data_IF_243028989838
#
_entry.id   IF_243028989838
#
_cell.length_a   1.000
_cell.length_b   1.000
_cell.length_c   1.000
_cell.angle_alpha   90.00
_cell.angle_beta   90.00
_cell.angle_gamma   90.00
#
_symmetry.space_group_name_H-M   'P 1'
#
loop_
_entity.id
_entity.type
_entity.pdbx_description
1 polymer ?
#
# COMPACT_ATOMS: atom_id res chain seq x y z
N UNK A 1 -7.85 -27.15 -89.09
CA UNK A 1 -6.67 -26.51 -89.56
C UNK A 1 -7.37 -24.65 -88.97
N UNK A 2 -6.60 -23.95 -88.15
CA UNK A 2 -6.51 -22.93 -87.50
C UNK A 2 -7.97 -21.53 -87.88
N UNK A 3 -8.65 -21.06 -87.81
CA UNK A 3 -9.04 -19.68 -88.26
C UNK A 3 -9.04 -19.10 -86.79
N UNK A 4 -8.36 -17.52 -87.32
CA UNK A 4 -8.89 -16.51 -86.23
C UNK A 4 -10.21 -15.90 -86.43
N UNK A 5 -10.09 -15.04 -84.91
CA UNK A 5 -11.14 -14.43 -84.98
C UNK A 5 -10.80 -13.07 -84.08
N UNK A 6 -10.40 -11.99 -84.31
CA UNK A 6 -11.13 -10.52 -84.22
C UNK A 6 -11.25 -9.92 -83.40
N UNK A 7 -10.58 -8.89 -83.26
CA UNK A 7 -11.17 -7.62 -82.77
C UNK A 7 -10.72 -6.42 -81.67
N UNK A 8 -10.50 -5.48 -81.70
CA UNK A 8 -10.14 -4.24 -80.90
C UNK A 8 -10.89 -3.15 -81.74
N UNK A 9 -11.18 -1.81 -81.08
CA UNK A 9 -11.23 -1.36 -79.30
C UNK A 9 -12.29 -0.51 -79.55
N UNK A 10 -12.16 0.37 -78.76
CA UNK A 10 -12.82 1.78 -77.85
C UNK A 10 -14.00 1.82 -77.25
N UNK A 11 -14.45 2.88 -76.17
CA UNK A 11 -13.97 4.29 -75.70
C UNK A 11 -14.48 4.97 -74.69
N UNK A 12 -14.07 6.14 -73.96
CA UNK A 12 -14.11 7.19 -73.50
C UNK A 12 -14.95 7.03 -71.71
N UNK A 13 -14.42 7.07 -70.57
CA UNK A 13 -14.19 8.29 -70.19
C UNK A 13 -14.99 9.26 -69.52
N UNK A 14 -14.89 9.44 -68.23
CA UNK A 14 -15.33 10.95 -67.54
C UNK A 14 -15.38 10.94 -65.88
N UNK A 15 -15.21 11.58 -65.23
CA UNK A 15 -14.88 11.76 -63.77
C UNK A 15 -15.71 12.88 -63.38
N UNK A 16 -16.48 12.92 -62.36
CA UNK A 16 -16.31 13.91 -60.93
C UNK A 16 -16.25 13.79 -59.65
N UNK A 17 -15.44 14.24 -58.50
CA UNK A 17 -15.26 15.03 -57.52
C UNK A 17 -16.87 14.71 -56.85
N UNK A 18 -15.82 14.09 -54.93
CA UNK A 18 -16.26 14.49 -53.94
C UNK A 18 -17.15 13.92 -53.22
N UNK A 19 -16.37 13.70 -51.82
CA UNK A 19 -17.54 13.02 -50.46
C UNK A 19 -16.37 12.47 -49.73
N UNK A 20 -15.35 13.00 -48.33
CA UNK A 20 -15.21 12.46 -47.31
C UNK A 20 -15.45 10.84 -46.80
N UNK A 21 -14.30 10.04 -46.71
CA UNK A 21 -14.46 8.92 -45.56
C UNK A 21 -13.46 9.08 -44.27
N UNK A 22 -14.30 9.58 -43.46
CA UNK A 22 -13.92 9.27 -42.09
C UNK A 22 -14.72 8.20 -41.62
N UNK A 23 -13.46 7.78 -40.92
CA UNK A 23 -13.75 6.95 -39.78
C UNK A 23 -15.18 5.63 -39.65
N UNK A 24 -14.76 4.65 -39.70
CA UNK A 24 -14.91 3.49 -38.95
C UNK A 24 -14.45 2.33 -38.99
N UNK A 25 -13.23 2.14 -38.59
CA UNK A 25 -12.44 1.22 -37.71
C UNK A 25 -13.01 0.22 -36.55
N UNK A 26 -14.19 -0.74 -36.54
CA UNK A 26 -14.53 -1.39 -34.94
C UNK A 26 -13.68 -1.54 -34.72
N UNK A 27 -12.88 -1.41 -33.83
CA UNK A 27 -12.39 -2.17 -32.63
C UNK A 27 -13.70 -3.00 -32.30
N UNK A 28 -13.34 -4.29 -32.15
CA UNK A 28 -13.89 -5.44 -31.29
C UNK A 28 -13.14 -5.52 -29.84
N UNK A 29 -13.75 -4.39 -28.71
CA UNK A 29 -13.45 -5.21 -28.04
C UNK A 29 -14.25 -6.00 -27.09
N UNK A 30 -14.59 -7.22 -27.54
CA UNK A 30 -15.43 -8.39 -26.49
C UNK A 30 -14.61 -8.72 -25.47
N UNK A 31 -15.29 -8.21 -24.32
CA UNK A 31 -14.96 -9.05 -22.89
C UNK A 31 -15.24 -10.69 -22.84
N UNK A 32 -14.16 -11.16 -22.34
CA UNK A 32 -14.31 -12.66 -22.89
C UNK A 32 -14.89 -13.02 -21.28
N UNK A 33 -16.57 -13.21 -21.24
CA UNK A 33 -17.34 -13.75 -20.05
C UNK A 33 -16.65 -15.37 -20.56
N UNK A 34 -15.55 -15.14 -19.49
CA UNK A 34 -15.14 -17.07 -18.80
C UNK A 34 -16.10 -17.35 -18.10
N UNK A 35 -16.85 -18.49 -18.74
CA UNK A 35 -17.99 -19.55 -17.74
C UNK A 35 -17.03 -19.83 -16.24
N UNK A 36 -17.77 -19.67 -15.45
CA UNK A 36 -17.22 -20.60 -14.31
C UNK A 36 -16.35 -21.69 -14.04
N UNK A 37 -17.11 -22.75 -15.21
CA UNK A 37 -16.35 -24.13 -15.48
C UNK A 37 -14.85 -24.18 -16.36
N UNK A 38 -14.64 -23.31 -16.90
CA UNK A 38 -13.18 -23.09 -17.60
C UNK A 38 -11.92 -22.68 -16.62
N UNK A 39 -12.87 -21.47 -15.46
CA UNK A 39 -11.48 -21.15 -14.79
C UNK A 39 -10.52 -22.55 -13.99
N UNK A 40 -11.59 -23.70 -13.68
CA UNK A 40 -10.72 -24.61 -12.88
C UNK A 40 -9.60 -25.03 -13.72
N UNK A 41 -10.00 -25.43 -14.90
CA UNK A 41 -9.39 -25.87 -16.03
C UNK A 41 -7.73 -24.99 -16.23
N UNK A 42 -7.60 -23.92 -16.31
CA UNK A 42 -6.76 -23.10 -16.03
C UNK A 42 -6.12 -23.44 -14.65
N UNK A 43 -6.72 -23.38 -13.56
CA UNK A 43 -6.18 -23.93 -12.20
C UNK A 43 -4.92 -24.96 -12.38
N UNK A 44 -5.70 -26.12 -13.13
CA UNK A 44 -5.38 -27.29 -13.33
C UNK A 44 -3.87 -27.19 -13.86
N UNK A 45 -4.31 -26.53 -15.34
CA UNK A 45 -2.99 -26.18 -16.68
C UNK A 45 -1.69 -26.08 -15.56
N UNK A 46 -1.70 -24.90 -14.45
CA UNK A 46 -1.07 -24.79 -13.75
C UNK A 46 0.05 -26.17 -13.08
N UNK A 47 -0.46 -26.56 -13.25
CA UNK A 47 0.25 -28.13 -12.80
C UNK A 47 1.20 -28.93 -13.34
N UNK A 48 0.97 -28.74 -15.14
CA UNK A 48 1.54 -29.35 -16.32
C UNK A 48 3.62 -29.14 -15.83
N UNK A 49 3.98 -29.62 -16.27
CA UNK A 49 5.31 -29.90 -16.59
C UNK A 49 5.92 -28.67 -17.47
N UNK A 50 4.91 -28.75 -18.64
CA UNK A 50 5.72 -27.47 -19.93
C UNK A 50 5.34 -26.33 -19.44
N UNK A 51 6.15 -25.45 -19.48
CA UNK A 51 5.93 -23.47 -19.48
C UNK A 51 5.31 -23.09 -20.18
N UNK A 52 5.52 -23.46 -21.52
CA UNK A 52 4.22 -23.17 -22.09
C UNK A 52 2.76 -22.98 -21.82
N UNK A 53 2.44 -24.38 -21.29
CA UNK A 53 0.97 -24.10 -21.09
C UNK A 53 0.79 -23.40 -19.33
N UNK A 54 1.34 -23.95 -18.24
CA UNK A 54 1.53 -22.74 -17.44
C UNK A 54 1.62 -21.38 -17.47
N UNK A 55 2.85 -20.81 -18.24
CA UNK A 55 2.43 -18.91 -18.98
C UNK A 55 1.04 -18.53 -19.44
N UNK A 56 0.31 -19.62 -20.54
CA UNK A 56 -0.94 -19.35 -21.28
C UNK A 56 -2.14 -19.00 -19.87
N UNK A 57 -1.85 -20.68 -19.33
CA UNK A 57 -2.86 -20.42 -17.85
C UNK A 57 -2.78 -19.35 -17.32
N UNK A 58 -1.47 -18.99 -16.66
CA UNK A 58 -1.29 -17.62 -16.12
C UNK A 58 -2.01 -16.54 -16.45
N UNK A 59 -1.55 -16.31 -17.72
CA UNK A 59 -2.39 -15.33 -18.46
C UNK A 59 -3.46 -14.86 -18.20
N UNK A 60 -4.06 -15.91 -18.74
CA UNK A 60 -5.68 -16.20 -18.94
C UNK A 60 -6.27 -16.42 -17.39
N UNK A 61 -5.89 -16.66 -16.65
CA UNK A 61 -6.08 -15.97 -15.01
C UNK A 61 -5.89 -14.95 -14.55
N UNK A 62 -4.62 -13.77 -14.75
CA UNK A 62 -4.98 -12.67 -14.89
C UNK A 62 -5.73 -11.60 -15.53
N UNK A 63 -5.88 -12.25 -16.87
CA UNK A 63 -6.95 -11.37 -17.45
C UNK A 63 -8.60 -11.52 -16.89
N UNK A 64 -8.89 -12.32 -16.43
CA UNK A 64 -9.76 -12.88 -15.66
C UNK A 64 -9.98 -12.23 -14.37
N UNK A 65 -9.31 -12.07 -13.73
CA UNK A 65 -9.04 -11.05 -12.32
C UNK A 65 -8.97 -10.30 -12.76
N UNK A 66 -8.69 -9.37 -13.70
CA UNK A 66 -8.73 -8.21 -13.97
C UNK A 66 -9.70 -7.44 -14.41
N UNK A 67 -10.57 -8.25 -15.51
CA UNK A 67 -12.00 -7.97 -15.55
C UNK A 67 -12.71 -8.02 -14.76
N UNK A 68 -13.10 -9.41 -13.60
CA UNK A 68 -14.19 -9.79 -13.05
C UNK A 68 -13.47 -9.88 -11.58
N UNK A 69 -14.23 -9.59 -10.62
CA UNK A 69 -14.26 -10.44 -9.31
C UNK A 69 -14.75 -11.65 -8.74
N UNK A 70 -13.53 -12.03 -8.83
CA UNK A 70 -13.83 -13.66 -8.85
C UNK A 70 -13.96 -14.24 -7.34
N UNK A 71 -14.57 -13.61 -6.18
CA UNK A 71 -14.43 -13.66 -4.50
C UNK A 71 -14.51 -14.90 -4.58
N UNK A 72 -15.49 -15.95 -4.56
CA UNK A 72 -15.66 -17.64 -4.25
C UNK A 72 -14.97 -18.14 -5.22
N UNK A 73 -14.42 -17.76 -5.83
CA UNK A 73 -13.36 -18.94 -6.76
C UNK A 73 -11.56 -18.49 -6.11
N UNK A 74 -11.09 -17.82 -6.15
CA UNK A 74 -10.49 -16.91 -4.99
C UNK A 74 -10.36 -17.44 -3.79
N UNK A 75 -11.16 -17.37 -3.00
CA UNK A 75 -11.40 -18.09 -1.57
C UNK A 75 -11.24 -19.54 -1.14
N UNK A 76 -11.75 -20.36 -2.36
CA UNK A 76 -12.00 -21.95 -2.53
C UNK A 76 -10.64 -21.82 -2.73
N UNK A 77 -10.05 -21.28 -3.50
CA UNK A 77 -8.60 -21.95 -3.94
C UNK A 77 -7.63 -21.23 -3.71
N UNK A 78 -7.41 -20.08 -2.69
CA UNK A 78 -6.23 -19.19 -2.80
C UNK A 78 -5.05 -20.08 -2.44
N UNK A 79 -5.05 -21.06 -1.32
CA UNK A 79 -3.66 -21.42 -1.13
C UNK A 79 -3.19 -22.69 -2.09
N UNK A 80 -3.90 -23.36 -3.35
CA UNK A 80 -4.03 -23.44 -4.31
C UNK A 80 -2.91 -22.99 -5.51
N UNK A 81 -3.97 -21.44 -5.33
CA UNK A 81 -2.86 -20.65 -6.41
C UNK A 81 -1.78 -19.89 -5.83
N UNK A 82 -1.80 -19.80 -4.46
CA UNK A 82 -0.07 -18.85 -4.14
C UNK A 82 0.65 -19.94 -4.14
N UNK A 83 0.51 -20.90 -4.30
CA UNK A 83 1.57 -22.58 -3.88
C UNK A 83 1.90 -22.87 -5.46
N UNK A 84 0.88 -22.21 -6.07
CA UNK A 84 1.22 -22.79 -7.71
C UNK A 84 2.45 -21.36 -7.73
N UNK A 85 2.01 -20.53 -8.14
CA UNK A 85 2.53 -19.41 -8.32
C UNK A 85 3.49 -19.47 -7.56
N UNK A 86 4.07 -19.90 -6.45
CA UNK A 86 5.41 -19.92 -5.80
C UNK A 86 6.58 -20.84 -6.80
N UNK A 87 6.26 -22.04 -7.28
CA UNK A 87 6.80 -23.29 -7.72
C UNK A 87 7.07 -22.40 -9.34
N UNK A 88 6.28 -21.59 -9.74
CA UNK A 88 6.96 -20.95 -11.31
C UNK A 88 7.88 -20.09 -10.24
N UNK A 89 8.26 -19.09 -9.91
CA UNK A 89 9.26 -18.56 -9.23
C UNK A 89 10.32 -18.80 -8.85
N UNK A 90 10.36 -20.17 -9.20
CA UNK A 90 11.46 -21.31 -8.18
C UNK A 90 12.43 -21.59 -9.79
N UNK A 91 11.69 -21.59 -10.91
CA UNK A 91 12.35 -22.46 -12.06
C UNK A 91 11.36 -21.85 -13.25
N UNK A 92 11.13 -20.83 -13.67
CA UNK A 92 10.28 -20.41 -15.09
C UNK A 92 11.23 -19.39 -15.91
N UNK A 93 10.89 -18.94 -16.98
CA UNK A 93 10.97 -18.09 -17.85
C UNK A 93 10.37 -16.99 -17.03
N UNK A 94 10.85 -15.49 -17.46
CA UNK A 94 10.71 -14.25 -16.90
C UNK A 94 9.41 -14.26 -16.76
N UNK A 95 8.58 -14.26 -18.02
CA UNK A 95 6.91 -13.63 -18.04
C UNK A 95 6.10 -15.04 -17.24
N UNK A 96 6.58 -16.25 -17.18
CA UNK A 96 6.07 -16.57 -15.94
C UNK A 96 6.05 -16.54 -14.67
N UNK A 97 7.25 -15.74 -14.23
CA UNK A 97 7.73 -15.35 -12.42
C UNK A 97 6.40 -14.10 -12.71
N UNK A 98 6.58 -12.99 -13.56
CA UNK A 98 5.61 -11.46 -13.81
C UNK A 98 4.02 -12.02 -13.63
N UNK A 99 3.77 -12.98 -14.67
CA UNK A 99 2.42 -13.29 -14.35
C UNK A 99 2.37 -14.34 -12.83
N UNK A 100 3.13 -14.91 -12.65
CA UNK A 100 2.73 -15.50 -11.47
C UNK A 100 2.43 -14.32 -9.96
N UNK A 101 3.61 -13.25 -10.35
CA UNK A 101 3.34 -12.35 -8.68
C UNK A 101 2.32 -11.28 -9.11
N UNK A 102 2.06 -10.75 -10.22
CA UNK A 102 0.91 -10.79 -10.71
C UNK A 102 -0.55 -11.19 -10.40
N UNK A 103 -0.25 -12.23 -10.07
CA UNK A 103 -1.83 -13.31 -10.22
C UNK A 103 -1.81 -13.16 -8.25
N UNK A 104 -0.88 -13.44 -7.66
CA UNK A 104 -0.68 -13.40 -6.21
C UNK A 104 -1.37 -11.83 -5.95
N UNK A 105 -1.00 -10.37 -6.40
CA UNK A 105 -1.69 -9.50 -6.26
C UNK A 105 -3.01 -9.73 -6.38
N UNK A 106 -3.29 -9.89 -7.28
CA UNK A 106 -4.85 -10.15 -7.79
C UNK A 106 -5.82 -10.82 -7.30
N UNK A 107 -5.21 -11.75 -6.62
CA UNK A 107 -6.02 -12.63 -6.03
C UNK A 107 -6.16 -12.11 -4.54
N UNK A 108 -5.05 -11.65 -3.77
CA UNK A 108 -5.40 -10.45 -2.49
C UNK A 108 -6.38 -9.47 -2.75
N UNK A 109 -5.97 -8.94 -3.68
CA UNK A 109 -7.02 -7.85 -4.03
C UNK A 109 -8.44 -8.38 -3.90
N UNK A 110 -8.69 -9.48 -4.62
CA UNK A 110 -9.92 -10.17 -4.78
C UNK A 110 -10.29 -10.73 -3.61
N UNK A 111 -9.39 -11.30 -2.64
CA UNK A 111 -10.01 -11.62 -1.47
C UNK A 111 -10.33 -10.16 -0.12
N UNK A 112 -9.84 -9.34 -0.47
CA UNK A 112 -9.72 -8.36 0.56
C UNK A 112 -9.15 -8.67 1.49
N UNK A 113 -9.44 -7.42 2.83
CA UNK A 113 -8.62 -7.70 4.28
C UNK A 113 -9.51 -9.35 4.77
N UNK A 114 -8.77 -10.21 5.68
CA UNK A 114 -9.22 -11.12 6.34
C UNK A 114 -8.34 -12.01 6.43
N UNK A 115 -8.65 -12.84 7.28
CA UNK A 115 -7.42 -14.34 7.61
C UNK A 115 -6.93 -15.17 6.14
N UNK A 116 -7.71 -15.23 5.34
CA UNK A 116 -7.54 -15.81 4.01
C UNK A 116 -6.50 -15.05 3.52
N UNK A 117 -6.49 -13.88 3.22
CA UNK A 117 -5.87 -12.82 2.81
C UNK A 117 -4.16 -12.38 3.71
N UNK A 118 -4.31 -12.68 4.60
CA UNK A 118 -3.21 -12.29 5.81
C UNK A 118 -2.20 -13.65 5.43
N UNK A 119 -2.78 -14.56 5.35
CA UNK A 119 -2.14 -15.58 5.77
C UNK A 119 -0.83 -15.81 4.25
N UNK A 120 -1.70 -15.32 3.06
CA UNK A 120 -0.92 -15.23 1.34
C UNK A 120 0.10 -14.32 2.14
N UNK A 121 0.24 -13.32 3.03
CA UNK A 121 0.76 -12.36 3.27
C UNK A 121 1.82 -12.90 4.08
N UNK A 122 1.63 -13.69 5.02
CA UNK A 122 2.85 -14.24 5.90
C UNK A 122 3.61 -15.55 4.92
N UNK A 123 2.92 -15.82 4.10
CA UNK A 123 3.59 -16.95 3.22
C UNK A 123 4.49 -15.97 2.42
N UNK A 124 4.03 -15.04 2.13
CA UNK A 124 4.74 -13.95 0.96
C UNK A 124 5.98 -13.68 1.41
N UNK A 125 6.13 -12.99 2.49
CA UNK A 125 7.28 -12.68 3.62
C UNK A 125 8.10 -13.80 3.62
N UNK A 126 8.20 -15.26 2.90
CA UNK A 126 9.13 -15.86 3.31
C UNK A 126 9.71 -16.44 1.80
N UNK A 127 9.32 -15.90 1.38
CA UNK A 127 9.29 -16.13 -0.40
C UNK A 127 10.14 -15.09 -1.28
N UNK A 128 9.29 -13.69 -1.07
CA UNK A 128 9.39 -12.58 -2.24
C UNK A 128 10.47 -11.86 -1.87
N UNK A 129 11.12 -11.78 -0.29
CA UNK A 129 12.02 -10.97 0.04
C UNK A 129 13.49 -11.78 -0.79
N UNK A 130 13.29 -13.02 -0.11
CA UNK A 130 14.72 -13.72 -1.40
C UNK A 130 14.67 -14.00 -2.52
N UNK A 131 13.45 -13.44 -3.40
CA UNK A 131 13.20 -13.28 -4.89
C UNK A 131 14.20 -11.83 -5.32
N UNK A 132 13.34 -11.29 -4.26
CA UNK A 132 13.91 -9.53 -4.58
C UNK A 132 15.53 -9.33 -4.91
N UNK A 133 16.26 -10.61 -3.51
CA UNK A 133 17.55 -10.07 -3.50
C UNK A 133 18.19 -11.26 -4.46
N UNK A 134 17.86 -12.06 -5.06
CA UNK A 134 18.26 -12.90 -5.88
C UNK A 134 18.38 -12.79 -7.33
N UNK A 135 17.23 -12.28 -7.88
CA UNK A 135 16.95 -12.13 -9.54
C UNK A 135 16.76 -10.55 -9.69
N UNK A 136 17.36 -9.50 -9.59
CA UNK A 136 17.01 -8.29 -9.83
C UNK A 136 16.27 -7.49 -11.16
N UNK A 137 15.95 -8.68 -12.23
CA UNK A 137 15.08 -8.69 -13.26
C UNK A 137 14.05 -8.38 -13.24
N UNK A 138 13.26 -8.83 -11.87
CA UNK A 138 11.56 -8.95 -11.61
C UNK A 138 11.80 -8.32 -10.39
N UNK A 139 12.72 -7.52 -10.08
CA UNK A 139 12.50 -6.57 -8.37
C UNK A 139 11.50 -5.57 -8.96
N UNK A 140 10.66 -4.92 -9.64
CA UNK A 140 9.54 -4.08 -9.55
C UNK A 140 8.57 -5.21 -9.53
N UNK A 141 7.94 -5.72 -10.79
CA UNK A 141 7.26 -6.80 -10.08
C UNK A 141 7.04 -7.59 -8.21
N UNK A 142 7.95 -7.74 -8.40
CA UNK A 142 8.51 -8.45 -6.70
C UNK A 142 7.73 -7.24 -5.83
N UNK A 143 8.51 -5.99 -5.94
CA UNK A 143 7.75 -4.90 -4.99
C UNK A 143 6.59 -4.50 -5.00
N UNK A 144 5.94 -4.28 -5.96
CA UNK A 144 4.25 -4.16 -6.77
C UNK A 144 3.61 -5.62 -5.76
N UNK A 145 4.18 -6.47 -6.09
CA UNK A 145 3.32 -7.91 -5.02
C UNK A 145 3.26 -7.76 -3.99
N UNK A 146 4.83 -7.35 -3.23
CA UNK A 146 5.02 -7.44 -2.11
C UNK A 146 4.58 -6.19 -1.09
N UNK A 147 3.92 -4.65 -2.25
CA UNK A 147 3.32 -3.59 -1.28
C UNK A 147 1.56 -3.76 -1.58
N UNK A 148 1.16 -4.73 -2.89
CA UNK A 148 -0.08 -4.73 -2.59
C UNK A 148 -0.85 -5.96 -2.09
N UNK A 149 0.02 -6.91 -1.25
CA UNK A 149 -0.05 -8.40 -0.84
C UNK A 149 -0.25 -7.17 0.70
N UNK A 150 0.60 -6.38 1.32
CA UNK A 150 0.99 -5.79 2.39
C UNK A 150 -0.25 -4.88 2.86
N UNK A 151 -0.04 -3.98 1.89
CA UNK A 151 -1.91 -3.12 1.73
C UNK A 151 -2.90 -3.69 1.96
N UNK A 152 -3.37 -4.50 1.59
CA UNK A 152 -4.60 -5.14 2.23
C UNK A 152 -4.42 -6.33 2.76
N UNK A 153 -3.42 -6.86 3.04
CA UNK A 153 -3.46 -8.30 4.25
C UNK A 153 -2.55 -8.24 5.17
N UNK A 154 -2.16 -6.94 5.42
CA UNK A 154 -1.76 -6.77 6.62
C UNK A 154 -2.61 -6.40 7.95
N UNK A 155 -2.69 -7.18 8.89
CA UNK A 155 -3.50 -7.09 9.97
C UNK A 155 -3.19 -5.72 11.03
N UNK A 156 -2.18 -5.55 11.14
CA UNK A 156 -1.49 -4.29 12.09
C UNK A 156 -0.54 -3.51 11.55
N UNK A 157 -0.64 -2.47 12.09
CA UNK A 157 1.18 -1.55 11.95
C UNK A 157 2.46 -2.44 11.65
N UNK A 158 2.70 -3.06 12.55
CA UNK A 158 3.41 -4.22 12.51
C UNK A 158 3.91 -5.00 11.65
N UNK A 159 2.94 -5.66 10.68
CA UNK A 159 2.95 -6.46 9.72
C UNK A 159 3.60 -5.22 8.74
N UNK A 160 2.38 -4.10 8.15
CA UNK A 160 3.40 -3.08 7.10
C UNK A 160 4.45 -2.38 7.49
N UNK A 161 5.12 -2.26 9.03
CA UNK A 161 6.12 -1.58 8.94
C UNK A 161 7.47 -2.94 9.02
N UNK A 162 7.07 -3.83 8.92
CA UNK A 162 8.18 -5.33 8.65
C UNK A 162 8.52 -5.22 7.14
N UNK A 163 7.31 -5.09 6.23
CA UNK A 163 7.24 -4.95 4.68
C UNK A 163 7.91 -3.55 4.43
N UNK A 164 7.74 -2.54 4.82
CA UNK A 164 8.50 -1.31 4.72
C UNK A 164 10.37 -1.52 5.18
N UNK A 165 10.39 -2.01 6.50
CA UNK A 165 11.66 -2.65 6.59
C UNK A 165 12.47 -2.98 5.38
N UNK A 166 11.71 -4.19 4.92
CA UNK A 166 12.22 -5.07 3.84
C UNK A 166 12.87 -4.40 2.80
N UNK A 167 11.91 -3.26 2.06
CA UNK A 167 11.86 -2.09 1.40
C UNK A 167 12.96 -1.54 1.73
N UNK A 168 13.07 -1.01 2.57
CA UNK A 168 14.31 -0.05 3.01
C UNK A 168 15.05 -0.83 2.99
N UNK A 169 15.48 -2.06 3.81
CA UNK A 169 17.06 -2.69 3.40
C UNK A 169 17.49 -2.90 2.16
N UNK A 170 16.33 -3.31 0.91
CA UNK A 170 16.63 -2.86 -0.40
C UNK A 170 17.33 -1.63 -1.22
N UNK A 171 16.30 -0.48 -0.51
CA UNK A 171 16.98 0.76 -1.02
C UNK A 171 18.40 0.86 -0.67
N UNK A 172 18.77 0.66 0.47
CA UNK A 172 20.01 0.94 0.96
C UNK A 172 21.35 0.01 0.98
N UNK A 173 20.95 -1.04 0.13
CA UNK A 173 22.18 -1.75 -0.60
C UNK A 173 22.60 -0.88 -1.28
N UNK A 174 24.45 -1.22 -1.16
CA UNK A 174 25.64 -0.49 -1.39
C UNK A 174 25.26 -0.81 -3.20
N UNK A 175 25.04 -1.63 -3.86
CA UNK A 175 24.58 -1.64 -5.22
C UNK A 175 23.56 -0.77 -5.32
N UNK A 176 24.29 -0.02 -6.81
CA UNK A 176 23.31 0.69 -7.26
C UNK A 176 22.37 0.47 -8.22
N UNK A 177 21.35 0.04 -7.83
CA UNK A 177 19.98 -0.54 -8.53
C UNK A 177 19.60 0.08 -9.65
N UNK A 178 19.27 0.36 -10.83
CA UNK A 178 18.33 0.75 -12.08
C UNK A 178 17.55 1.43 -11.49
N UNK A 179 17.44 2.92 -11.84
CA UNK A 179 16.47 4.35 -11.55
C UNK A 179 15.19 3.59 -12.30
N UNK A 180 14.41 2.82 -12.53
CA UNK A 180 13.49 2.13 -12.62
C UNK A 180 13.00 0.91 -11.78
N UNK A 181 13.79 0.23 -11.13
CA UNK A 181 13.78 -0.43 -9.71
C UNK A 181 13.86 1.13 -8.85
N UNK A 182 14.40 1.26 -8.60
CA UNK A 182 15.17 2.44 -7.43
C UNK A 182 13.01 3.15 -6.98
N UNK A 183 13.09 3.61 -8.23
CA UNK A 183 11.39 4.37 -8.18
C UNK A 183 10.01 3.63 -7.70
N UNK A 184 10.24 2.44 -8.43
CA UNK A 184 9.57 1.52 -7.64
C UNK A 184 9.06 1.24 -6.59
N UNK A 185 10.62 0.72 -5.94
CA UNK A 185 10.81 0.39 -4.38
C UNK A 185 10.05 1.83 -3.63
N UNK A 186 10.87 3.14 -4.07
CA UNK A 186 10.04 4.34 -3.19
C UNK A 186 8.59 4.44 -3.38
N UNK A 187 7.93 4.38 -4.87
CA UNK A 187 6.98 4.09 -4.70
C UNK A 187 5.95 3.10 -3.61
N UNK A 188 6.56 1.84 -4.08
CA UNK A 188 6.28 0.54 -2.87
C UNK A 188 6.30 1.29 -1.45
N UNK A 189 7.46 1.87 -1.11
CA UNK A 189 7.38 2.33 0.32
C UNK A 189 6.29 3.01 0.78
N UNK A 190 6.18 4.07 0.04
CA UNK A 190 5.37 5.05 -0.18
C UNK A 190 3.80 4.86 -0.37
N UNK A 191 3.81 3.75 -0.78
CA UNK A 191 2.17 3.38 -0.91
C UNK A 191 1.89 2.52 0.33
N UNK A 192 2.77 1.80 1.17
CA UNK A 192 2.23 1.17 2.22
C UNK A 192 2.34 2.15 3.28
N UNK A 193 3.21 3.78 3.13
CA UNK A 193 2.89 4.76 3.72
C UNK A 193 1.60 5.45 4.04
N UNK A 194 0.88 5.52 2.98
CA UNK A 194 -0.19 6.14 3.23
C UNK A 194 -1.35 5.09 3.33
N UNK A 195 -1.14 4.02 3.80
CA UNK A 195 -2.22 3.58 4.71
C UNK A 195 -1.74 4.03 6.42
N UNK A 196 -0.58 3.54 6.66
CA UNK A 196 -0.26 3.98 7.89
C UNK A 196 -0.58 5.51 8.44
N UNK A 197 -0.66 5.53 9.67
CA UNK A 197 -0.54 7.08 10.59
C UNK A 197 0.99 7.17 10.78
N UNK A 198 1.31 8.12 10.39
CA UNK A 198 2.85 8.89 10.83
C UNK A 198 3.29 8.53 12.08
N UNK A 199 2.50 8.72 13.00
CA UNK A 199 3.00 8.76 14.83
C UNK A 199 2.99 7.34 15.19
N UNK A 200 2.83 6.09 14.36
CA UNK A 200 3.16 4.93 14.48
C UNK A 200 4.80 4.45 13.89
N UNK A 201 5.18 4.84 13.35
CA UNK A 201 6.62 4.83 12.28
C UNK A 201 7.41 5.64 13.37
N UNK A 202 8.19 5.11 13.94
CA UNK A 202 9.41 5.63 14.88
C UNK A 202 10.43 6.62 13.89
N UNK A 203 10.19 7.74 14.77
CA UNK A 203 11.02 8.84 14.54
C UNK A 203 12.42 9.06 14.20
N UNK A 204 12.80 7.23 14.05
CA UNK A 204 14.49 7.07 13.44
C UNK A 204 14.24 6.87 12.29
N UNK A 205 13.16 6.06 12.03
CA UNK A 205 12.74 5.57 10.55
C UNK A 205 12.69 6.62 9.44
N UNK A 206 12.25 7.71 9.70
CA UNK A 206 11.86 8.65 8.62
C UNK A 206 12.99 9.83 8.84
N UNK A 207 13.91 9.80 10.28
CA UNK A 207 15.13 10.68 9.82
C UNK A 207 15.96 10.15 8.68
N UNK A 208 15.72 8.90 8.42
CA UNK A 208 17.15 8.49 7.30
C UNK A 208 16.40 8.70 6.47
N UNK A 209 15.61 8.68 6.03
CA UNK A 209 14.48 8.49 4.94
C UNK A 209 14.36 9.82 3.83
N UNK A 210 14.21 10.73 4.74
CA UNK A 210 14.20 12.16 4.30
C UNK A 210 15.13 12.23 3.60
N UNK A 211 16.23 12.51 4.25
CA UNK A 211 17.74 12.52 3.70
C UNK A 211 18.06 11.81 2.53
N UNK A 212 17.38 10.81 2.67
CA UNK A 212 17.82 9.68 1.31
C UNK A 212 17.16 10.04 0.22
N UNK A 213 15.78 10.21 0.27
CA UNK A 213 14.77 11.09 -0.81
C UNK A 213 14.93 12.65 -0.92
N UNK A 214 15.69 13.70 -0.61
CA UNK A 214 16.27 14.64 -1.06
C UNK A 214 17.66 14.64 -1.48
N UNK A 215 18.31 13.79 -1.02
CA UNK A 215 19.27 13.40 -2.20
C UNK A 215 19.25 12.40 -3.37
N UNK A 216 18.05 12.11 -3.33
CA UNK A 216 17.60 11.30 -5.06
C UNK A 216 16.85 12.37 -5.51
N UNK A 217 16.33 13.78 -5.25
CA UNK A 217 15.82 14.85 -5.67
C UNK A 217 17.41 15.23 -6.46
N UNK A 218 18.31 15.54 -5.88
CA UNK A 218 19.55 16.08 -6.29
C UNK A 218 20.03 15.18 -7.28
N UNK A 219 20.26 14.10 -7.32
CA UNK A 219 21.63 13.08 -7.68
C UNK A 219 20.33 12.12 -8.62
N UNK A 220 18.71 12.35 -8.69
CA UNK A 220 18.50 10.93 -9.56
C UNK A 220 17.90 11.28 -10.75
N UNK A 221 17.58 10.53 -11.51
CA UNK A 221 16.85 10.63 -12.99
C UNK A 221 15.30 11.75 -12.46
N UNK A 222 14.46 11.08 -14.09
CA UNK A 222 12.93 11.59 -14.06
C UNK A 222 12.27 10.81 -12.88
N UNK A 223 12.43 9.45 -13.07
CA UNK A 223 11.48 8.50 -12.65
C UNK A 223 11.72 8.55 -11.02
N UNK A 224 12.80 8.83 -10.19
CA UNK A 224 13.72 8.25 -9.36
C UNK A 224 13.23 9.85 -8.75
N UNK A 225 13.28 10.88 -9.25
CA UNK A 225 12.62 12.08 -8.69
C UNK A 225 11.12 12.45 -8.74
N UNK A 226 10.32 12.04 -9.62
CA UNK A 226 9.23 12.03 -9.48
C UNK A 226 8.54 11.24 -8.09
N UNK A 227 8.92 9.74 -7.58
CA UNK A 227 8.95 9.21 -6.79
C UNK A 227 9.16 9.71 -5.56
N UNK A 228 10.84 10.35 -5.41
CA UNK A 228 10.59 10.78 -4.08
C UNK A 228 10.20 12.44 -3.95
N UNK A 229 9.49 12.73 -5.00
CA UNK A 229 8.62 14.16 -4.66
C UNK A 229 7.53 13.23 -4.55
N UNK A 230 6.57 12.72 -4.69
CA UNK A 230 5.32 11.83 -4.41
C UNK A 230 5.77 11.77 -3.30
N UNK A 231 6.60 10.75 -2.46
CA UNK A 231 6.62 10.46 -1.35
C UNK A 231 6.79 11.32 -0.69
N UNK A 232 7.87 12.45 -0.69
CA UNK A 232 8.11 13.58 0.34
C UNK A 232 6.28 14.10 0.77
N UNK A 233 5.94 14.46 -0.45
CA UNK A 233 4.66 15.22 -0.46
C UNK A 233 3.17 14.46 0.81
N UNK A 234 3.67 12.82 0.42
CA UNK A 234 2.92 11.90 0.83
C UNK A 234 3.40 12.35 2.87
N UNK A 235 4.58 12.05 2.79
CA UNK A 235 4.88 12.75 4.19
C UNK A 235 4.41 13.51 4.42
N UNK A 236 4.89 14.73 3.94
CA UNK A 236 4.61 16.10 4.54
C UNK A 236 2.77 16.38 4.83
N UNK A 237 1.92 15.65 3.97
CA UNK A 237 0.63 15.78 4.07
C UNK A 237 0.14 14.94 5.32
N UNK A 238 0.89 13.73 5.55
CA UNK A 238 0.68 13.32 6.71
C UNK A 238 0.77 14.30 7.91
N UNK A 239 1.83 14.47 8.07
CA UNK A 239 2.39 15.60 9.13
C UNK A 239 1.37 16.84 9.18
N UNK A 240 0.99 17.26 8.23
CA UNK A 240 0.36 18.66 8.67
C UNK A 240 -0.76 18.39 9.06
N UNK A 241 -2.06 17.09 8.54
CA UNK A 241 -2.66 16.28 9.13
C UNK A 241 -2.46 16.05 10.45
N UNK A 242 -1.58 15.44 10.67
CA UNK A 242 -1.20 15.08 12.36
C UNK A 242 -1.07 16.17 13.47
N UNK A 243 -0.24 17.67 12.62
CA UNK A 243 -0.08 18.89 13.08
C UNK A 243 -1.68 19.39 13.57
N UNK A 244 -2.10 18.99 12.10
CA UNK A 244 -3.89 20.04 12.47
C UNK A 244 -4.57 19.21 13.62
N UNK A 245 -4.76 17.69 13.59
CA UNK A 245 -5.48 17.10 14.58
C UNK A 245 -4.98 17.16 15.98
N UNK A 246 -3.43 17.38 16.18
CA UNK A 246 -3.17 17.63 17.64
C UNK A 246 -3.82 19.30 17.90
N UNK A 247 -3.96 19.98 17.11
CA UNK A 247 -4.63 21.53 17.22
C UNK A 247 -6.25 21.18 17.56
N UNK A 248 -6.76 20.36 16.89
CA UNK A 248 -8.07 20.15 17.01
C UNK A 248 -8.55 19.01 18.58
N UNK A 249 -7.19 18.27 18.66
CA UNK A 249 -7.33 18.01 20.07
C UNK A 249 -7.01 18.69 21.28
N UNK A 250 -6.63 19.85 20.80
CA UNK A 250 -6.78 20.86 22.32
C UNK A 250 -7.86 20.96 22.97
N UNK A 251 -7.61 20.28 23.48
CA UNK A 251 -9.07 20.45 24.21
C UNK A 251 -8.84 22.38 24.90
N UNK A 252 -10.05 22.48 25.59
CA UNK A 252 -10.01 24.19 25.71
C UNK A 252 -9.35 24.59 27.05
N UNK A 253 -8.09 23.84 27.37
CA UNK A 253 -7.39 24.12 28.78
C UNK A 253 -5.80 24.86 28.19
N UNK A 254 -5.50 25.35 26.78
CA UNK A 254 -4.11 25.92 26.64
C UNK A 254 -4.49 26.93 25.42
N UNK A 255 -5.26 28.14 25.63
CA UNK A 255 -4.77 29.41 24.98
C UNK A 255 -3.26 29.69 25.78
N UNK A 256 -2.41 29.45 25.67
CA UNK A 256 -1.30 30.69 25.88
C UNK A 256 -0.08 30.11 25.49
N UNK A 257 -0.15 31.14 24.45
CA UNK A 257 1.14 30.95 23.38
C UNK A 257 2.55 31.15 24.12
N UNK A 258 3.31 29.76 24.61
CA UNK A 258 4.58 29.94 25.12
C UNK A 258 5.74 29.31 24.33
N UNK A 259 6.14 30.25 23.26
CA UNK A 259 7.57 30.38 22.58
C UNK A 259 8.60 29.77 23.28
N UNK A 260 8.45 28.31 22.46
CA UNK A 260 9.66 27.90 23.14
C UNK A 260 11.20 27.72 22.48
N UNK A 261 11.92 28.60 22.81
CA UNK A 261 13.25 29.29 22.95
C UNK A 261 13.59 27.54 22.85
N UNK A 262 14.50 26.80 21.88
CA UNK A 262 15.06 25.80 22.67
C UNK A 262 16.52 25.85 22.74
N UNK A 263 16.99 26.17 24.03
CA UNK A 263 18.45 25.95 24.34
C UNK A 263 18.79 24.21 24.41
N UNK A 264 19.92 23.99 23.31
CA UNK A 264 20.90 22.75 23.25
C UNK A 264 21.15 22.41 24.65
N UNK A 265 20.74 21.08 24.83
CA UNK A 265 21.71 20.65 26.02
C UNK A 265 20.96 20.50 27.20
N UNK A 266 20.44 19.78 27.85
CA UNK A 266 19.73 19.71 29.05
C UNK A 266 20.03 17.98 29.71
N UNK A 267 21.00 17.90 30.61
CA UNK A 267 21.61 17.46 31.27
C UNK A 267 20.41 16.19 31.66
N UNK A 268 20.39 14.84 32.00
CA UNK A 268 19.63 13.74 32.33
C UNK A 268 19.29 13.31 33.76
N UNK A 269 19.79 14.85 34.63
CA UNK A 269 19.86 14.49 36.20
C UNK A 269 18.76 15.21 37.04
N UNK A 270 17.77 16.06 36.31
CA UNK A 270 16.76 17.44 36.72
C UNK A 270 15.56 17.02 37.32
N UNK A 271 15.45 15.92 36.18
CA UNK A 271 13.58 15.66 36.64
C UNK A 271 12.96 15.03 37.84
N UNK A 272 13.81 14.46 38.64
CA UNK A 272 13.56 14.31 39.81
C UNK A 272 13.75 15.35 40.83
N UNK A 273 14.05 16.15 40.84
CA UNK A 273 14.11 17.78 41.59
C UNK A 273 12.67 18.41 41.27
N UNK A 274 12.14 18.43 40.25
CA UNK A 274 11.01 19.34 39.93
C UNK A 274 9.84 18.38 40.53
N UNK A 275 9.75 17.19 40.51
CA UNK A 275 8.42 16.44 41.21
C UNK A 275 8.66 16.53 42.83
N UNK A 276 10.04 17.05 43.93
CA UNK A 276 9.90 17.08 44.78
C UNK A 276 9.84 18.33 45.71
N UNK A 277 9.63 19.24 44.95
CA UNK A 277 9.53 20.84 45.92
C UNK A 277 8.12 20.83 45.97
N UNK A 278 8.06 21.22 47.48
CA UNK A 278 6.92 21.26 47.80
C UNK A 278 5.80 22.80 47.28
N UNK A 279 6.95 23.30 46.61
CA UNK A 279 6.36 24.48 45.72
C UNK A 279 5.85 24.58 44.34
N UNK A 280 6.22 22.96 44.11
CA UNK A 280 5.77 22.88 42.70
C UNK A 280 4.41 22.93 41.74
N UNK A 281 4.31 23.12 40.68
CA UNK A 281 2.67 23.18 40.04
C UNK A 281 2.00 21.84 40.42
N UNK A 282 2.40 20.70 40.30
CA UNK A 282 2.26 19.77 40.36
C UNK A 282 2.05 19.54 42.05
N UNK A 283 1.98 19.64 43.11
CA UNK A 283 1.73 19.71 44.16
C UNK A 283 0.95 20.80 44.59
N UNK A 284 1.05 21.39 43.73
CA UNK A 284 -0.17 22.74 44.23
C UNK A 284 -1.43 22.24 43.44
N UNK A 285 -1.35 21.59 42.07
CA UNK A 285 -2.90 20.87 41.25
C UNK A 285 -3.50 19.94 42.10
N UNK A 286 -2.28 19.10 42.97
CA UNK A 286 -2.79 17.94 43.48
C UNK A 286 -3.53 18.56 45.32
N UNK A 287 -2.80 19.40 45.90
CA UNK A 287 -3.68 20.04 46.68
C UNK A 287 -5.09 20.76 46.56
N UNK A 288 -5.11 21.35 45.60
CA UNK A 288 -6.35 21.86 45.46
C UNK A 288 -7.18 21.02 45.25
N UNK A 289 -7.05 19.90 44.25
CA UNK A 289 -7.89 18.74 43.83
C UNK A 289 -8.02 17.81 45.53
N UNK A 290 -7.39 17.68 45.95
CA UNK A 290 -7.87 17.52 47.89
C UNK A 290 -8.84 18.41 48.51
N UNK A 291 -8.47 20.01 47.98
CA UNK A 291 -9.20 20.49 49.12
C UNK A 291 -10.87 20.09 48.32
N UNK A 292 -10.93 20.34 47.09
CA UNK A 292 -12.04 20.39 46.82
C UNK A 292 -13.09 18.88 46.63
N UNK A 293 -12.14 17.72 46.56
CA UNK A 293 -12.78 16.20 47.37
C UNK A 293 -13.24 16.52 49.23
N UNK A 294 -12.71 17.08 49.74
CA UNK A 294 -12.64 17.69 51.17
C UNK A 294 -13.65 18.07 51.14
N UNK A 295 -14.33 19.34 50.44
CA UNK A 295 -15.20 20.03 50.35
C UNK A 295 -16.50 19.16 50.23
N UNK A 296 -16.83 18.22 49.12
CA UNK A 296 -17.58 17.88 48.60
C UNK A 296 -17.93 16.91 49.61
N UNK A 297 -16.69 15.87 50.44
CA UNK A 297 -17.28 15.13 51.63
C UNK A 297 -17.48 15.68 52.88
N UNK A 298 -17.57 17.36 53.39
CA UNK A 298 -18.03 17.51 53.95
C UNK A 298 -19.52 18.44 53.44
N UNK A 299 -19.98 18.60 52.15
CA UNK A 299 -21.50 18.69 51.91
C UNK A 299 -21.85 17.38 51.71
N UNK A 300 -21.55 16.94 51.56
CA UNK A 300 -22.50 15.00 51.76
C UNK A 300 -22.71 14.63 52.86
N UNK A 301 -21.81 15.10 53.97
CA UNK A 301 -22.25 14.84 55.30
C UNK A 301 -23.00 15.68 56.27
N UNK A 302 -23.13 16.78 55.60
CA UNK A 302 -24.38 17.63 56.20
C UNK A 302 -25.74 17.65 55.53
N UNK A 303 -26.03 16.88 54.60
CA UNK A 303 -26.86 16.04 53.87
C UNK A 303 -27.61 14.62 54.56
N UNK A 304 -28.06 14.45 55.80
CA UNK A 304 -29.47 13.70 56.35
C UNK A 304 -30.04 13.90 57.04
N UNK A 305 -31.46 14.13 56.07
CA UNK A 305 -33.08 14.05 56.20
C UNK A 305 -33.26 14.22 57.54
N UNK A 306 -34.01 15.52 57.89
CA UNK A 306 -35.40 15.32 58.70
C UNK A 306 -36.56 14.48 57.94
N UNK A 307 -36.33 13.71 58.69
CA UNK A 307 -37.83 12.72 58.35
C UNK A 307 -37.92 11.87 59.88
N UNK A 308 -39.13 11.90 60.32
CA UNK A 308 -40.50 11.89 60.42
C UNK A 308 -41.44 12.62 61.98
N UNK A 309 -42.20 12.89 62.02
CA UNK A 309 -43.44 12.56 63.13
C UNK A 309 -44.65 12.64 62.32
N UNK A 310 -45.29 12.12 61.53
CA UNK A 310 -46.68 11.52 61.95
C UNK A 310 -47.61 11.93 63.64
N UNK A 311 -48.70 12.55 62.92
CA UNK A 311 -50.20 12.01 63.23
C UNK A 311 -51.08 13.13 63.26
N UNK A 312 -52.13 12.27 62.93
CA UNK A 312 -53.54 13.05 63.26
C UNK A 312 -54.35 13.86 61.97
#
# INVERSE_FOLDING_TARGET
>A
MKNQRLSRPQNRQVSPIGGDASAAMQEKQGSIQIPKKKLYSYLQELYKKKSSRRENALRTLVEEFETNVRYEFAKNNFFTLVHRCQNCLKRSSALEVDLALQLIGLVVLTLGAGDNAHEIYEESLVFLPKLLNSKLSHSVEVLECLSIVTLVAARDFVDTERTMEIIWQFMNQETKHSSYVTAAAISAWALLLSDINICRIGHKKWKELIPYLLKQLEEGDEDVTAASIDALALIFEKETRYSNALELYKSEYEEGAVRIFLPEVRRKCCRKRIYMSPNSLLNKGKTKLMNKYRSIAKETKAGHYHAEEELD
#
